data_IF_865826111023
#
_entry.id   IF_865826111023
#
_cell.length_a   1.000
_cell.length_b   1.000
_cell.length_c   1.000
_cell.angle_alpha   90.00
_cell.angle_beta   90.00
_cell.angle_gamma   90.00
#
_symmetry.space_group_name_H-M   'P 1'
#
loop_
_entity.id
_entity.type
_entity.pdbx_description
1 polymer ?
#
# COMPACT_ATOMS: atom_id res chain seq x y z
N UNK A 1 -3.58 -3.43 10.30
CA UNK A 1 -2.64 -2.93 9.16
C UNK A 1 -2.29 -1.03 8.51
N UNK A 2 -2.38 -0.47 9.14
CA UNK A 2 -2.59 0.67 8.74
C UNK A 2 -1.27 1.03 7.05
N UNK A 3 -1.80 1.85 6.36
CA UNK A 3 -1.40 1.99 5.33
C UNK A 3 -0.05 2.40 5.82
N UNK A 4 0.01 3.34 6.10
CA UNK A 4 1.58 4.30 6.22
C UNK A 4 2.76 2.96 6.87
N UNK A 5 2.29 1.78 7.46
CA UNK A 5 2.87 0.92 8.12
C UNK A 5 3.15 0.32 7.17
N UNK A 6 2.02 -0.15 5.97
CA UNK A 6 2.37 -0.93 4.83
C UNK A 6 3.33 -0.32 3.78
N UNK A 7 3.49 1.12 3.71
CA UNK A 7 4.43 1.89 2.98
C UNK A 7 5.87 1.96 3.67
N UNK A 8 5.73 1.94 4.54
CA UNK A 8 7.09 1.83 5.47
C UNK A 8 7.62 0.42 5.22
N UNK A 9 7.23 -0.77 4.93
CA UNK A 9 7.55 -2.21 4.95
C UNK A 9 7.97 -2.30 3.63
N UNK A 10 7.51 -1.78 2.71
CA UNK A 10 8.15 -1.59 1.33
C UNK A 10 9.17 -1.08 1.32
N UNK A 11 9.30 0.37 1.61
CA UNK A 11 10.18 1.23 1.59
C UNK A 11 11.53 0.91 2.20
N UNK A 12 11.46 -0.28 3.76
CA UNK A 12 12.45 -0.78 4.11
C UNK A 12 12.84 -1.95 3.30
N UNK A 13 12.36 -2.88 2.84
CA UNK A 13 12.25 -4.08 1.71
C UNK A 13 13.05 -3.46 0.15
N UNK A 14 12.87 -2.08 0.07
CA UNK A 14 13.61 -1.20 -1.54
C UNK A 14 15.24 -0.74 -0.60
N UNK A 15 15.54 -0.42 0.39
CA UNK A 15 16.88 -0.36 1.22
C UNK A 15 17.30 -1.44 1.33
N UNK A 16 16.67 -2.44 1.97
CA UNK A 16 17.74 -3.63 2.20
C UNK A 16 18.00 -4.62 0.68
N UNK A 17 16.89 -4.20 -0.22
CA UNK A 17 17.30 -5.30 -1.47
C UNK A 17 18.32 -3.87 -2.98
N UNK A 18 18.62 -2.64 -1.97
CA UNK A 18 19.80 -1.88 -2.45
C UNK A 18 19.08 -1.09 -3.99
N UNK A 19 18.14 -1.12 -3.28
CA UNK A 19 17.26 -0.58 -4.97
C UNK A 19 16.80 0.81 -4.68
N UNK A 20 16.45 1.91 -5.92
CA UNK A 20 15.92 2.75 -5.76
C UNK A 20 14.53 2.41 -6.08
N UNK A 21 13.58 2.88 -5.24
CA UNK A 21 11.93 2.31 -5.75
C UNK A 21 11.33 3.71 -5.84
N UNK A 22 10.43 3.71 -6.69
CA UNK A 22 9.46 5.05 -6.29
C UNK A 22 8.11 4.55 -6.51
N UNK A 23 7.42 5.37 -5.92
CA UNK A 23 6.14 4.75 -5.83
C UNK A 23 4.88 5.48 -6.75
N UNK A 24 4.39 4.68 -7.51
CA UNK A 24 3.03 5.39 -8.75
C UNK A 24 2.26 5.31 -8.08
N UNK A 25 2.10 4.85 -7.92
CA UNK A 25 0.20 4.51 -7.56
C UNK A 25 -0.09 3.84 -6.06
N UNK A 26 -1.16 3.96 -5.52
CA UNK A 26 -2.12 3.52 -4.43
C UNK A 26 -3.00 2.56 -4.58
N UNK A 27 -2.87 1.39 -4.16
CA UNK A 27 -4.49 0.97 -4.42
C UNK A 27 -5.01 0.46 -3.35
N UNK A 28 -6.57 0.32 -3.07
CA UNK A 28 -6.92 0.16 -2.47
C UNK A 28 -8.39 -1.12 -3.17
N UNK A 29 -9.09 -1.75 -1.65
CA UNK A 29 -10.25 -1.87 -2.68
C UNK A 29 -11.34 -1.68 -3.92
N UNK A 30 -11.56 -1.95 -5.10
CA UNK A 30 -12.17 -1.82 -5.68
C UNK A 30 -13.70 -1.42 -5.19
N UNK A 31 -14.31 -0.45 -6.27
CA UNK A 31 -16.03 -0.26 -5.99
C UNK A 31 -17.05 -1.22 -5.79
N UNK A 32 -16.88 -2.37 -6.47
CA UNK A 32 -17.48 -3.88 -6.09
C UNK A 32 -17.36 -4.09 -4.52
N UNK A 33 -16.30 -3.66 -3.65
CA UNK A 33 -15.60 -4.27 -2.34
C UNK A 33 -15.57 -2.75 -1.74
N UNK A 34 -16.81 -2.32 -1.47
CA UNK A 34 -17.23 -0.99 -0.55
C UNK A 34 -16.74 -0.90 0.82
N UNK A 35 -16.26 -0.17 1.33
CA UNK A 35 -15.96 0.20 3.05
C UNK A 35 -16.69 1.08 3.54
N UNK A 36 -17.58 0.64 4.17
CA UNK A 36 -18.66 1.21 5.14
C UNK A 36 -18.15 2.09 5.93
N UNK A 37 -18.91 3.38 6.56
CA UNK A 37 -18.32 4.39 7.14
C UNK A 37 -18.23 4.06 8.44
N UNK A 38 -19.15 3.00 9.03
CA UNK A 38 -19.19 2.51 10.61
C UNK A 38 -18.14 1.48 10.89
N UNK A 39 -17.61 0.70 9.85
CA UNK A 39 -16.52 -0.26 10.01
C UNK A 39 -15.46 0.25 9.23
N UNK A 40 -14.24 0.79 9.59
CA UNK A 40 -13.53 1.19 8.69
C UNK A 40 -12.61 0.12 8.76
N UNK A 41 -12.29 -1.10 9.66
CA UNK A 41 -11.88 -1.94 9.48
C UNK A 41 -11.86 -2.74 8.70
N UNK A 42 -12.47 -2.63 7.57
CA UNK A 42 -12.78 -3.36 6.36
C UNK A 42 -11.95 -2.68 5.39
N UNK A 43 -11.36 -1.58 5.77
CA UNK A 43 -10.43 -0.93 4.63
C UNK A 43 -9.37 -2.23 5.43
N UNK A 44 -9.08 -3.32 4.30
CA UNK A 44 -8.00 -4.24 4.98
C UNK A 44 -7.09 -4.68 3.58
N UNK A 45 -7.31 -3.68 2.51
CA UNK A 45 -6.83 -4.24 1.27
C UNK A 45 -5.64 -2.87 0.98
N UNK A 46 -4.41 -2.95 0.66
CA UNK A 46 -3.12 -2.06 0.49
C UNK A 46 -2.93 -2.59 -0.58
N UNK A 47 -1.99 -1.70 -1.72
CA UNK A 47 -1.10 -2.19 -2.77
C UNK A 47 -0.73 -0.91 -3.53
N UNK A 48 0.57 -0.95 -3.99
CA UNK A 48 0.97 -0.08 -4.34
C UNK A 48 1.58 -0.30 -5.64
N UNK A 49 1.62 0.20 -7.16
CA UNK A 49 2.38 0.27 -8.28
C UNK A 49 3.78 1.18 -7.53
N UNK A 50 4.81 -0.03 -8.14
CA UNK A 50 6.38 0.79 -7.60
C UNK A 50 7.08 0.70 -9.39
N UNK A 51 7.77 1.43 -9.60
CA UNK A 51 8.80 1.82 -10.53
C UNK A 51 10.42 1.37 -9.65
N UNK A 52 11.25 0.29 -10.09
CA UNK A 52 12.36 0.19 -9.90
C UNK A 52 13.54 0.89 -11.05
N UNK A 53 14.24 1.63 -10.19
CA UNK A 53 15.52 2.57 -11.11
C UNK A 53 16.57 1.74 -11.47
#
# INVERSE_FOLDING_TARGET
MTSDLFQKIIADAAIDAGRDVQFIEQFRQAADHPVIATYPEGLYLKGFACRVM
#
